data_IF_257309541211
#
_entry.id   IF_257309541211
#
_cell.length_a   1.000
_cell.length_b   1.000
_cell.length_c   1.000
_cell.angle_alpha   90.00
_cell.angle_beta   90.00
_cell.angle_gamma   90.00
#
_symmetry.space_group_name_H-M   'P 1'
#
loop_
_entity.id
_entity.type
_entity.pdbx_description
1 polymer ?
#
# COMPACT_ATOMS: atom_id res chain seq x y z
N UNK A 1 -20.16 30.10 60.91
CA UNK A 1 -20.07 28.68 61.30
C UNK A 1 -21.44 28.26 60.82
N UNK A 2 -21.54 26.58 60.23
CA UNK A 2 -21.38 26.01 59.04
C UNK A 2 -22.51 24.80 59.00
N UNK A 3 -22.66 24.65 57.71
CA UNK A 3 -23.31 23.13 57.14
C UNK A 3 -23.61 23.20 55.45
N UNK A 4 -22.78 23.36 54.43
CA UNK A 4 -21.91 22.03 53.84
C UNK A 4 -22.78 20.96 53.61
N UNK A 5 -22.32 21.20 52.32
CA UNK A 5 -22.78 19.93 51.28
C UNK A 5 -22.78 19.72 49.72
N UNK A 6 -21.30 19.56 49.49
CA UNK A 6 -21.46 20.10 47.93
C UNK A 6 -21.94 19.33 47.20
N UNK A 7 -22.44 19.49 46.14
CA UNK A 7 -22.67 18.63 44.95
C UNK A 7 -21.56 18.41 43.63
N UNK A 8 -20.56 17.20 44.01
CA UNK A 8 -19.73 16.91 43.25
C UNK A 8 -20.34 15.55 42.45
N UNK A 9 -19.65 15.20 41.55
CA UNK A 9 -20.02 14.04 40.55
C UNK A 9 -21.33 14.26 39.67
N UNK A 10 -21.94 14.02 38.51
CA UNK A 10 -20.89 13.25 37.47
C UNK A 10 -21.40 13.84 36.18
N UNK A 11 -20.25 14.40 35.88
CA UNK A 11 -20.23 14.56 34.02
C UNK A 11 -20.49 13.52 33.60
N UNK A 12 -21.68 12.87 33.19
CA UNK A 12 -21.87 11.66 32.75
C UNK A 12 -21.88 11.58 30.97
N UNK A 13 -20.58 11.63 30.97
CA UNK A 13 -19.36 10.85 29.90
C UNK A 13 -19.65 9.93 29.59
N UNK A 14 -20.57 9.47 29.10
CA UNK A 14 -21.09 7.86 28.26
C UNK A 14 -21.71 8.24 26.97
N UNK A 15 -21.09 7.78 25.96
CA UNK A 15 -22.03 7.14 24.71
C UNK A 15 -22.00 7.91 23.79
N UNK A 16 -20.97 8.42 23.22
CA UNK A 16 -20.48 8.95 22.00
C UNK A 16 -20.46 7.46 21.30
N UNK A 17 -21.58 6.83 20.80
CA UNK A 17 -21.85 5.57 20.05
C UNK A 17 -20.93 6.31 18.69
N UNK A 18 -19.56 6.26 18.91
CA UNK A 18 -18.60 6.33 17.67
C UNK A 18 -18.87 5.34 16.83
N UNK A 19 -19.44 5.47 15.82
CA UNK A 19 -20.56 4.83 14.95
C UNK A 19 -19.12 3.78 14.83
N UNK A 20 -19.01 2.03 15.13
CA UNK A 20 -17.55 1.75 14.32
C UNK A 20 -17.76 2.06 12.77
N UNK A 21 -18.58 1.94 12.40
CA UNK A 21 -18.69 2.00 11.09
C UNK A 21 -18.70 3.63 10.29
N UNK A 22 -18.83 4.68 10.92
CA UNK A 22 -18.30 6.13 10.62
C UNK A 22 -16.78 6.17 10.91
N UNK A 23 -16.57 5.81 12.03
CA UNK A 23 -14.75 5.48 12.39
C UNK A 23 -14.32 4.53 10.93
N UNK A 24 -14.78 3.64 10.20
CA UNK A 24 -14.43 2.74 9.34
C UNK A 24 -14.68 3.53 7.80
N UNK A 25 -15.81 3.82 7.95
CA UNK A 25 -15.89 4.79 6.62
C UNK A 25 -15.04 6.15 7.05
N UNK A 26 -14.23 6.41 7.97
CA UNK A 26 -13.49 7.86 7.89
C UNK A 26 -12.44 7.08 7.79
N UNK A 27 -11.80 6.49 7.91
CA UNK A 27 -10.94 5.35 7.48
C UNK A 27 -10.65 4.76 5.91
N UNK A 28 -11.60 4.82 5.12
CA UNK A 28 -11.76 4.48 4.30
C UNK A 28 -11.82 5.58 3.02
N UNK A 29 -12.25 6.93 3.53
CA UNK A 29 -13.34 7.97 2.77
C UNK A 29 -12.68 8.66 2.54
N UNK A 30 -12.70 9.16 1.15
CA UNK A 30 -12.30 10.46 -0.08
C UNK A 30 -10.95 10.95 0.22
N UNK A 31 -10.39 10.57 0.95
CA UNK A 31 -8.52 10.56 0.63
C UNK A 31 -7.57 9.38 0.88
N UNK A 32 -7.71 7.98 0.30
CA UNK A 32 -7.29 6.72 0.39
C UNK A 32 -5.99 7.13 0.66
N UNK A 33 -4.93 7.62 -0.38
CA UNK A 33 -3.45 8.55 -0.03
C UNK A 33 -3.02 9.38 1.04
N UNK A 34 -4.42 9.88 1.31
CA UNK A 34 -4.06 10.66 2.60
C UNK A 34 -3.95 9.97 4.01
N UNK A 35 -4.65 8.79 4.37
CA UNK A 35 -5.01 7.89 5.14
C UNK A 35 -4.41 6.85 5.57
N UNK A 36 -3.34 6.93 7.02
CA UNK A 36 -3.20 6.02 7.35
C UNK A 36 -3.16 4.69 6.90
N UNK A 37 -4.40 3.86 6.67
CA UNK A 37 -4.87 2.64 6.07
C UNK A 37 -4.14 1.80 5.24
N UNK A 38 -4.10 2.81 4.17
CA UNK A 38 -3.33 2.80 2.80
C UNK A 38 -2.09 2.24 2.91
N UNK A 39 -1.20 3.12 3.77
CA UNK A 39 -0.21 2.71 3.63
C UNK A 39 0.53 1.64 5.22
N UNK A 40 -0.24 1.75 6.40
CA UNK A 40 -0.70 -0.07 6.56
C UNK A 40 -1.02 -0.91 5.45
N UNK A 41 -1.68 -1.18 4.72
CA UNK A 41 -1.59 -2.14 4.22
C UNK A 41 -0.69 -2.22 3.13
N UNK A 42 -0.25 -1.15 2.16
CA UNK A 42 0.27 -1.48 1.54
C UNK A 42 1.66 -1.68 2.17
N UNK A 43 2.45 -1.66 3.59
CA UNK A 43 3.64 -2.04 4.11
C UNK A 43 3.20 -3.29 4.68
N UNK A 44 2.26 -3.74 5.21
CA UNK A 44 2.10 -5.33 5.68
C UNK A 44 1.78 -6.15 4.25
N UNK A 45 1.05 -5.71 3.09
CA UNK A 45 1.09 -6.49 1.92
C UNK A 45 2.94 -6.66 1.55
N UNK A 46 3.69 -5.74 1.49
CA UNK A 46 5.22 -5.83 1.08
C UNK A 46 5.62 -6.72 2.50
N UNK A 47 5.54 -6.60 3.50
CA UNK A 47 6.34 -7.49 4.22
C UNK A 47 6.07 -8.57 4.42
N UNK A 48 4.25 -9.04 4.35
CA UNK A 48 3.78 -11.08 3.54
C UNK A 48 4.54 -11.35 2.46
N UNK A 49 4.61 -10.48 1.28
CA UNK A 49 5.21 -10.81 -0.16
C UNK A 49 6.83 -10.82 0.00
N UNK A 50 7.03 -10.13 0.24
CA UNK A 50 8.79 -10.20 0.68
C UNK A 50 9.22 -11.11 1.16
N UNK A 51 8.47 -11.98 2.48
CA UNK A 51 9.16 -12.84 3.31
C UNK A 51 8.83 -14.44 2.41
N UNK A 52 7.87 -14.47 1.42
CA UNK A 52 7.82 -16.29 1.00
C UNK A 52 8.06 -15.54 -0.74
N UNK A 53 9.47 -16.35 -1.01
CA UNK A 53 9.86 -16.18 -2.24
C UNK A 53 8.94 -17.49 -2.89
N UNK A 54 8.32 -17.68 -3.84
CA UNK A 54 7.57 -18.72 -4.89
C UNK A 54 7.27 -19.94 -4.11
N UNK A 55 6.80 -19.00 -2.61
CA UNK A 55 6.00 -19.89 -1.59
C UNK A 55 6.87 -20.57 -0.51
N UNK A 56 8.02 -20.65 -0.85
CA UNK A 56 9.30 -20.74 0.50
C UNK A 56 9.91 -19.89 1.21
N UNK A 57 9.49 -20.13 2.53
CA UNK A 57 10.65 -19.09 3.16
C UNK A 57 12.17 -18.94 2.77
N UNK A 58 12.58 -17.79 3.11
CA UNK A 58 14.17 -17.57 2.43
C UNK A 58 14.75 -18.21 3.03
N UNK A 59 14.93 -18.14 4.74
CA UNK A 59 15.70 -18.93 5.59
C UNK A 59 16.18 -20.21 4.99
N UNK A 60 15.42 -20.89 4.80
CA UNK A 60 15.83 -22.07 4.26
C UNK A 60 16.78 -22.40 2.75
N UNK A 61 16.37 -21.40 2.01
CA UNK A 61 17.56 -20.55 1.13
C UNK A 61 19.05 -20.40 1.28
N UNK A 62 19.22 -19.74 2.55
CA UNK A 62 20.32 -19.25 2.97
C UNK A 62 20.60 -20.41 4.15
N UNK A 63 20.03 -20.98 4.76
CA UNK A 63 20.53 -22.06 5.68
C UNK A 63 20.99 -23.44 4.64
N UNK A 64 20.43 -23.64 3.08
CA UNK A 64 21.25 -24.84 2.64
C UNK A 64 22.48 -24.26 1.84
N UNK A 65 21.92 -22.58 1.59
CA UNK A 65 23.51 -22.09 1.23
C UNK A 65 24.37 -22.08 1.93
N UNK A 66 24.59 -22.31 3.23
CA UNK A 66 25.48 -22.27 4.26
C UNK A 66 25.96 -23.54 4.63
N UNK A 67 25.01 -24.55 4.89
CA UNK A 67 25.73 -26.21 5.03
C UNK A 67 25.96 -27.01 3.96
N UNK A 68 26.73 -25.97 2.86
CA UNK A 68 27.04 -26.58 1.19
C UNK A 68 27.86 -27.87 1.17
N UNK A 69 28.90 -27.51 2.17
CA UNK A 69 29.80 -28.70 2.34
C UNK A 69 30.12 -29.37 3.13
N UNK A 70 28.54 -29.86 3.79
CA UNK A 70 28.68 -30.87 4.83
C UNK A 70 28.15 -32.05 4.12
N UNK A 71 28.53 -33.41 4.68
CA UNK A 71 28.66 -34.24 4.34
C UNK A 71 26.78 -35.27 4.22
N UNK A 72 25.93 -33.88 5.02
CA UNK A 72 24.96 -34.63 4.94
C UNK A 72 23.86 -33.48 4.27
N UNK A 73 23.55 -33.82 3.30
CA UNK A 73 23.25 -32.56 2.00
C UNK A 73 21.17 -32.12 2.64
N UNK A 74 21.11 -32.82 4.19
CA UNK A 74 19.48 -32.69 4.44
C UNK A 74 19.33 -30.73 4.42
N UNK A 75 19.82 -30.07 4.89
CA UNK A 75 18.99 -28.43 4.27
C UNK A 75 18.46 -28.36 3.09
N UNK A 76 19.36 -28.72 2.20
CA UNK A 76 19.34 -28.86 0.61
C UNK A 76 18.29 -29.67 -0.12
N UNK A 77 17.96 -30.88 0.59
CA UNK A 77 16.84 -31.65 -0.07
C UNK A 77 15.41 -30.99 0.92
N UNK A 78 15.57 -30.83 2.10
CA UNK A 78 14.60 -29.98 2.58
C UNK A 78 14.10 -28.69 1.47
N UNK A 79 14.98 -28.11 1.43
CA UNK A 79 14.59 -26.79 0.43
C UNK A 79 14.38 -27.46 -0.65
N UNK A 80 14.96 -28.25 -1.55
CA UNK A 80 14.59 -28.85 -2.88
C UNK A 80 12.76 -29.60 -2.75
N UNK A 81 12.48 -30.32 -1.90
CA UNK A 81 11.06 -30.48 -1.86
C UNK A 81 10.21 -29.63 -1.01
N UNK A 82 10.46 -28.91 -0.24
CA UNK A 82 9.37 -27.76 -0.56
C UNK A 82 9.32 -26.31 -1.51
N UNK A 83 10.34 -26.81 -2.59
CA UNK A 83 10.17 -25.85 -3.66
C UNK A 83 9.52 -26.52 -4.86
N UNK A 84 10.16 -28.27 -4.31
CA UNK A 84 8.83 -29.05 -5.44
C UNK A 84 7.07 -29.00 -5.35
N UNK A 85 7.02 -29.10 -4.28
CA UNK A 85 5.94 -29.15 -3.15
C UNK A 85 4.74 -27.88 -3.53
N UNK A 86 5.84 -26.53 -3.48
CA UNK A 86 4.89 -24.87 -3.94
C UNK A 86 4.89 -24.66 -5.20
N UNK A 87 5.75 -25.46 -6.36
CA UNK A 87 5.67 -25.23 -7.81
C UNK A 87 4.62 -26.00 -8.50
N UNK A 88 4.47 -26.86 -8.06
CA UNK A 88 3.89 -28.55 -8.20
C UNK A 88 2.11 -27.53 -8.24
N UNK A 89 2.02 -27.27 -6.91
CA UNK A 89 0.73 -26.26 -6.53
C UNK A 89 0.77 -25.25 -7.24
N UNK A 90 1.76 -24.53 -7.76
CA UNK A 90 1.32 -23.05 -8.67
C UNK A 90 1.35 -23.82 -9.79
N UNK A 91 1.89 -24.21 -10.21
CA UNK A 91 1.18 -24.80 -11.97
C UNK A 91 0.39 -25.59 -11.90
N UNK A 92 -0.16 -26.29 -10.52
CA UNK A 92 -1.66 -26.90 -11.21
C UNK A 92 -3.13 -26.12 -10.75
N UNK A 93 -2.83 -24.97 -9.70
CA UNK A 93 -3.80 -24.15 -9.79
C UNK A 93 -3.94 -22.96 -10.94
N UNK A 94 -2.44 -22.47 -11.45
CA UNK A 94 -2.34 -21.72 -13.05
C UNK A 94 -3.29 -22.56 -13.89
N UNK A 95 -2.86 -24.02 -14.22
CA UNK A 95 -3.27 -24.99 -14.81
C UNK A 95 -5.16 -25.16 -15.04
N UNK A 96 -5.65 -25.39 -14.06
CA UNK A 96 -6.88 -25.79 -13.90
C UNK A 96 -8.13 -23.68 -14.43
N UNK A 97 -7.17 -22.90 -13.31
CA UNK A 97 -7.74 -21.68 -13.22
C UNK A 97 -7.19 -20.43 -14.50
N UNK A 98 -6.33 -20.84 -15.09
CA UNK A 98 -5.30 -19.74 -15.56
C UNK A 98 -6.30 -18.72 -16.48
N UNK A 99 -7.12 -19.50 -17.29
CA UNK A 99 -8.10 -18.85 -18.24
C UNK A 99 -8.80 -17.81 -17.43
N UNK A 100 -9.74 -18.37 -16.38
CA UNK A 100 -10.71 -17.84 -15.34
C UNK A 100 -9.47 -16.83 -14.73
N UNK A 101 -8.82 -16.92 -14.15
CA UNK A 101 -7.54 -15.74 -13.92
C UNK A 101 -7.47 -14.97 -14.49
N UNK A 102 -6.77 -14.75 -15.69
CA UNK A 102 -6.55 -14.03 -16.79
C UNK A 102 -7.18 -13.48 -17.30
N UNK A 103 -8.89 -13.45 -17.65
CA UNK A 103 -10.28 -13.06 -17.99
C UNK A 103 -10.97 -12.46 -17.00
N UNK A 104 -10.96 -12.62 -15.42
CA UNK A 104 -11.45 -11.96 -14.28
C UNK A 104 -10.12 -11.28 -13.87
N UNK A 105 -8.82 -10.90 -13.93
CA UNK A 105 -7.96 -10.31 -13.94
C UNK A 105 -7.73 -9.37 -14.78
N UNK A 106 -7.97 -9.15 -16.04
CA UNK A 106 -7.74 -8.43 -17.12
C UNK A 106 -9.15 -7.45 -16.87
N UNK A 107 -10.52 -8.00 -16.65
CA UNK A 107 -11.75 -7.15 -16.34
C UNK A 107 -11.37 -6.82 -15.28
N UNK A 108 -11.22 -6.85 -14.34
CA UNK A 108 -11.03 -6.28 -13.19
C UNK A 108 -9.76 -5.17 -12.79
N UNK A 109 -8.97 -5.47 -13.44
CA UNK A 109 -8.11 -4.50 -13.81
C UNK A 109 -8.55 -3.46 -15.02
N UNK A 110 -9.20 -3.45 -15.88
CA UNK A 110 -9.90 -2.63 -16.63
C UNK A 110 -11.28 -1.78 -15.82
N UNK A 111 -12.18 -2.59 -15.41
CA UNK A 111 -12.94 -1.83 -14.39
C UNK A 111 -11.82 -0.82 -13.62
N UNK A 112 -11.01 -1.20 -12.69
CA UNK A 112 -10.13 -0.10 -11.72
C UNK A 112 -9.60 0.65 -12.47
N UNK A 113 -9.05 0.97 -14.01
CA UNK A 113 -8.62 1.52 -14.34
C UNK A 113 -9.71 3.00 -14.93
N UNK A 114 -10.55 2.20 -15.57
CA UNK A 114 -11.55 3.11 -15.37
C UNK A 114 -11.95 4.15 -14.25
N UNK A 115 -12.52 3.43 -13.23
CA UNK A 115 -13.60 4.21 -12.27
C UNK A 115 -12.05 4.97 -11.45
N UNK A 116 -10.91 4.64 -11.43
CA UNK A 116 -9.47 5.31 -10.99
C UNK A 116 -8.99 6.31 -11.92
N UNK A 117 -9.00 6.43 -13.04
CA UNK A 117 -8.35 7.39 -13.90
C UNK A 117 -9.10 7.93 -14.73
N UNK A 118 -10.68 7.81 -14.98
CA UNK A 118 -11.13 8.00 -15.88
C UNK A 118 -12.49 8.86 -15.01
N UNK A 119 -12.96 8.29 -14.09
CA UNK A 119 -14.05 8.62 -13.05
C UNK A 119 -13.40 9.38 -11.62
N UNK A 120 -11.98 9.45 -11.87
CA UNK A 120 -11.27 9.92 -10.43
C UNK A 120 -11.40 9.58 -9.25
N UNK A 121 -11.84 8.22 -9.10
CA UNK A 121 -12.02 7.33 -8.01
C UNK A 121 -10.55 7.17 -7.37
N UNK A 122 -10.55 7.93 -6.02
CA UNK A 122 -9.39 7.79 -5.58
C UNK A 122 -9.31 6.26 -4.56
N UNK A 123 -10.17 5.57 -4.31
CA UNK A 123 -10.09 4.32 -3.69
C UNK A 123 -9.66 3.06 -4.73
N UNK A 124 -10.30 3.33 -6.24
CA UNK A 124 -9.67 2.62 -6.99
C UNK A 124 -8.73 2.43 -7.57
N UNK A 125 -7.94 3.67 -7.61
CA UNK A 125 -6.21 4.50 -7.95
C UNK A 125 -5.63 3.66 -7.07
N UNK A 126 -6.17 3.53 -5.37
CA UNK A 126 -5.33 2.97 -4.44
C UNK A 126 -5.33 1.62 -4.69
N UNK A 127 -6.15 0.92 -4.73
CA UNK A 127 -6.56 -0.38 -4.85
C UNK A 127 -5.90 -0.62 -6.03
N UNK A 128 -5.73 -0.01 -7.33
CA UNK A 128 -4.70 -0.55 -8.57
C UNK A 128 -3.29 -0.35 -8.05
N UNK A 129 -2.69 0.54 -7.34
CA UNK A 129 -1.43 0.76 -7.06
C UNK A 129 -1.11 -0.76 -6.24
N UNK A 130 -2.09 -0.77 -5.22
CA UNK A 130 -1.81 -2.33 -4.70
C UNK A 130 -2.08 -3.76 -5.32
N UNK A 131 -2.81 -3.43 -6.18
CA UNK A 131 -3.01 -4.98 -7.32
C UNK A 131 -1.85 -5.50 -7.98
N UNK A 132 -1.79 -4.09 -8.94
CA UNK A 132 -0.93 -3.94 -9.68
C UNK A 132 0.68 -4.82 -9.60
N UNK A 133 0.98 -4.18 -8.58
CA UNK A 133 2.64 -5.01 -8.40
C UNK A 133 2.21 -6.17 -8.33
N UNK A 134 1.42 -6.55 -7.51
CA UNK A 134 1.53 -7.79 -7.04
C UNK A 134 1.01 -8.77 -8.00
N UNK A 135 -0.13 -8.48 -8.84
CA UNK A 135 -0.48 -9.24 -10.18
C UNK A 135 1.31 -9.74 -11.04
N UNK A 136 1.89 -8.36 -11.47
CA UNK A 136 3.69 -8.92 -12.04
C UNK A 136 4.27 -9.92 -11.02
N UNK A 137 4.14 -9.77 -9.39
CA UNK A 137 4.72 -10.44 -8.93
C UNK A 137 4.01 -12.22 -8.96
N UNK A 138 2.74 -12.12 -9.33
CA UNK A 138 2.53 -13.60 -9.58
C UNK A 138 2.63 -13.88 -10.64
N UNK A 139 3.38 -13.58 -12.16
CA UNK A 139 3.84 -13.50 -13.18
C UNK A 139 5.11 -14.07 -12.79
N UNK A 140 5.69 -13.18 -12.53
CA UNK A 140 7.00 -13.88 -12.45
C UNK A 140 7.06 -15.18 -11.43
N UNK A 141 6.27 -15.14 -10.72
CA UNK A 141 6.19 -16.40 -9.96
C UNK A 141 6.11 -17.62 -10.30
N UNK A 142 4.80 -17.23 -11.78
CA UNK A 142 4.40 -18.63 -12.26
C UNK A 142 5.57 -19.05 -13.55
N UNK A 143 5.99 -17.78 -14.03
CA UNK A 143 7.56 -18.37 -14.82
C UNK A 143 8.52 -18.97 -14.48
N UNK A 144 9.03 -18.11 -13.11
CA UNK A 144 10.05 -18.84 -12.82
C UNK A 144 9.64 -20.73 -12.09
N UNK A 145 8.43 -20.42 -11.60
CA UNK A 145 7.86 -21.97 -11.05
C UNK A 145 8.21 -22.61 -12.37
N UNK A 146 7.42 -22.47 -13.53
CA UNK A 146 7.33 -23.08 -14.83
C UNK A 146 9.39 -23.65 -15.35
N UNK A 147 10.08 -22.65 -15.53
CA UNK A 147 11.03 -22.52 -15.35
C UNK A 147 11.92 -23.59 -14.42
N UNK A 148 11.58 -23.90 -13.53
CA UNK A 148 12.07 -24.87 -12.39
C UNK A 148 12.01 -25.91 -12.41
N UNK A 149 10.48 -26.39 -12.97
CA UNK A 149 9.96 -27.73 -13.82
C UNK A 149 10.68 -28.15 -14.76
N UNK A 150 10.88 -27.36 -15.88
CA UNK A 150 10.94 -28.01 -17.42
C UNK A 150 12.94 -28.02 -17.30
N UNK A 151 13.24 -27.05 -16.93
CA UNK A 151 15.11 -27.60 -16.64
C UNK A 151 15.21 -28.24 -15.61
N UNK A 152 14.24 -28.49 -15.21
CA UNK A 152 14.81 -29.54 -13.12
C UNK A 152 15.98 -28.90 -12.64
N UNK A 153 15.66 -27.35 -12.16
CA UNK A 153 16.70 -26.88 -11.63
C UNK A 153 16.79 -27.29 -9.94
N UNK A 154 18.22 -27.69 -9.72
CA UNK A 154 18.52 -28.74 -8.23
C UNK A 154 19.81 -27.57 -7.82
N UNK A 155 20.13 -27.73 -6.75
CA UNK A 155 21.54 -27.70 -6.04
C UNK A 155 21.59 -25.94 -5.76
N UNK A 156 23.04 -25.42 -6.27
CA UNK A 156 23.17 -24.23 -6.07
C UNK A 156 22.49 -23.67 -7.11
N UNK A 157 22.30 -24.18 -8.65
CA UNK A 157 21.39 -22.97 -9.54
C UNK A 157 20.31 -22.89 -8.99
N UNK A 158 19.75 -23.85 -7.71
CA UNK A 158 17.91 -23.59 -7.55
C UNK A 158 18.43 -22.33 -6.72
N UNK A 159 19.25 -22.46 -5.87
CA UNK A 159 19.89 -21.24 -4.57
C UNK A 159 19.76 -20.02 -5.26
N UNK A 160 20.60 -20.01 -6.51
CA UNK A 160 20.67 -18.70 -7.38
C UNK A 160 19.81 -18.21 -8.28
N UNK A 161 18.89 -18.88 -8.88
CA UNK A 161 17.20 -18.15 -8.98
C UNK A 161 16.46 -18.32 -8.10
N UNK A 162 16.00 -19.02 -7.01
CA UNK A 162 15.15 -18.13 -5.82
C UNK A 162 15.81 -16.85 -5.29
N UNK A 163 17.44 -16.73 -5.08
CA UNK A 163 17.74 -15.32 -5.05
C UNK A 163 17.14 -14.26 -5.96
N UNK A 164 17.67 -14.67 -6.90
CA UNK A 164 17.14 -13.78 -8.48
C UNK A 164 15.62 -13.21 -8.35
N UNK A 165 15.09 -14.24 -8.36
CA UNK A 165 13.42 -14.09 -7.98
C UNK A 165 13.41 -13.15 -6.79
N UNK A 166 14.18 -13.65 -5.74
CA UNK A 166 13.50 -12.17 -4.46
C UNK A 166 14.25 -11.23 -4.49
N UNK A 167 15.27 -10.97 -5.31
CA UNK A 167 15.73 -9.40 -5.64
C UNK A 167 14.87 -8.96 -6.76
N UNK A 168 14.49 -9.52 -7.80
CA UNK A 168 12.95 -8.78 -8.75
C UNK A 168 11.76 -8.75 -8.19
N UNK A 169 11.42 -9.08 -6.95
CA UNK A 169 10.17 -8.91 -6.01
C UNK A 169 10.68 -7.76 -5.06
N UNK A 170 11.60 -7.62 -4.89
CA UNK A 170 12.07 -6.40 -3.80
C UNK A 170 12.35 -4.97 -4.33
N UNK A 171 12.55 -5.45 -5.83
CA UNK A 171 12.77 -4.20 -6.86
C UNK A 171 11.41 -3.74 -7.34
N UNK A 172 10.45 -4.84 -7.65
CA UNK A 172 9.28 -4.07 -8.09
C UNK A 172 8.26 -3.50 -6.89
N UNK A 173 8.77 -4.02 -5.60
CA UNK A 173 8.45 -3.23 -4.28
C UNK A 173 8.76 -2.30 -4.39
N UNK A 174 10.14 -2.01 -4.12
CA UNK A 174 10.72 -0.49 -4.20
C UNK A 174 9.61 0.40 -5.43
N UNK A 175 9.89 0.05 -6.59
CA UNK A 175 9.45 1.20 -7.81
C UNK A 175 8.08 1.09 -7.44
N UNK A 176 7.03 0.12 -6.93
CA UNK A 176 5.84 0.36 -6.45
C UNK A 176 5.64 1.46 -5.69
N UNK A 177 6.46 0.83 -4.08
CA UNK A 177 6.26 2.14 -3.35
C UNK A 177 6.35 3.36 -3.16
N UNK A 178 7.52 3.46 -4.19
CA UNK A 178 8.47 5.18 -4.81
C UNK A 178 6.90 5.62 -5.82
N UNK A 179 6.43 4.83 -6.46
CA UNK A 179 5.67 5.73 -7.74
C UNK A 179 4.16 5.32 -7.35
N UNK A 180 3.97 4.82 -5.85
CA UNK A 180 2.80 5.07 -4.80
C UNK A 180 2.90 6.33 -4.31
N UNK A 181 4.21 6.40 -4.21
CA UNK A 181 4.25 7.74 -2.59
C UNK A 181 4.21 9.07 -3.98
N UNK A 182 4.37 8.89 -4.97
CA UNK A 182 4.84 10.13 -6.29
C UNK A 182 3.10 10.30 -6.60
N UNK A 183 2.70 9.11 -6.87
CA UNK A 183 1.02 9.77 -6.69
C UNK A 183 0.46 10.41 -5.89
N UNK A 184 0.47 9.42 -5.05
CA UNK A 184 -0.49 10.17 -3.20
C UNK A 184 -0.02 11.44 -3.40
N UNK A 185 0.96 11.97 -3.50
CA UNK A 185 1.16 13.54 -2.97
C UNK A 185 1.00 14.06 -4.11
N UNK A 186 0.91 13.49 -5.57
CA UNK A 186 0.14 14.55 -6.32
C UNK A 186 -1.20 14.49 -6.29
N UNK A 187 -1.97 13.64 -5.87
CA UNK A 187 -3.41 13.55 -5.72
C UNK A 187 -4.04 14.69 -4.22
N UNK A 188 -2.67 14.54 -2.96
CA UNK A 188 -3.00 15.23 -2.10
C UNK A 188 -2.83 16.82 -1.97
N UNK A 189 -2.21 17.11 -3.22
CA UNK A 189 -1.50 18.38 -3.70
C UNK A 189 -2.76 18.87 -4.86
N UNK A 190 -3.41 18.10 -5.26
CA UNK A 190 -4.59 18.20 -6.62
C UNK A 190 -5.77 19.02 -5.69
N UNK A 191 -6.19 17.93 -4.30
CA UNK A 191 -7.21 18.16 -3.93
C UNK A 191 -6.91 19.44 -2.77
N UNK A 192 -5.81 20.31 -2.15
CA UNK A 192 -5.44 21.13 -1.20
C UNK A 192 -5.08 22.41 -1.69
N UNK A 193 -4.88 22.69 -3.19
CA UNK A 193 -4.36 23.40 -4.10
C UNK A 193 -5.30 24.63 -4.47
N UNK A 194 -6.82 24.41 -4.88
CA UNK A 194 -7.52 24.98 -5.13
C UNK A 194 -8.58 25.99 -3.78
N UNK A 195 -8.22 25.31 -2.48
CA UNK A 195 -9.51 26.10 -1.11
C UNK A 195 -8.10 27.29 -1.08
N UNK A 196 -6.69 27.06 -1.02
CA UNK A 196 -5.77 27.76 0.13
C UNK A 196 -6.02 29.14 -0.96
N UNK A 197 -5.82 29.42 -2.16
CA UNK A 197 -5.58 30.76 -2.98
C UNK A 197 -7.09 31.42 -2.80
N UNK A 198 -8.07 31.19 -2.47
CA UNK A 198 -9.59 31.52 -2.52
C UNK A 198 -9.29 32.71 -1.09
N UNK A 199 -8.42 32.31 -0.14
CA UNK A 199 -8.95 33.03 1.34
C UNK A 199 -7.51 33.80 1.17
N UNK A 200 -6.57 33.99 0.15
CA UNK A 200 -5.48 35.13 -0.09
C UNK A 200 -5.90 36.10 -0.83
N UNK A 201 -6.87 35.99 -1.36
CA UNK A 201 -7.68 37.05 -2.32
C UNK A 201 -8.73 38.13 -1.50
N UNK A 202 -8.66 37.01 -0.29
CA UNK A 202 -9.74 37.86 0.59
C UNK A 202 -9.13 38.77 1.89
N UNK A 203 -8.17 38.49 2.13
CA UNK A 203 -7.45 39.53 3.03
C UNK A 203 -6.90 40.87 2.54
N UNK A 204 -7.11 41.12 1.20
CA UNK A 204 -6.47 42.42 0.80
C UNK A 204 -7.83 43.20 0.45
N UNK A 205 -8.75 43.50 1.25
CA UNK A 205 -9.93 44.11 1.89
C UNK A 205 -9.86 44.77 3.42
N UNK A 206 -8.83 44.25 3.83
CA UNK A 206 -8.76 45.15 5.77
C UNK A 206 -7.78 46.38 5.45
N UNK A 207 -8.86 47.53 5.82
CA UNK A 207 -8.66 48.78 6.17
C UNK A 207 -7.95 49.66 4.62
N UNK A 208 -8.31 51.14 4.37
CA UNK A 208 -7.70 51.80 4.53
C UNK A 208 -7.79 53.12 5.36
N UNK A 209 -6.82 53.35 5.91
CA UNK A 209 -6.75 54.35 6.98
C UNK A 209 -7.93 55.18 6.57
N UNK A 210 -9.04 55.75 6.64
CA UNK A 210 -9.38 57.49 6.34
C UNK A 210 -8.59 58.39 6.60
N UNK A 211 -7.73 58.99 5.98
CA UNK A 211 -6.70 60.18 6.18
C UNK A 211 -7.79 61.16 6.21
N UNK A 212 -8.02 62.11 7.53
CA UNK A 212 -9.19 62.86 8.00
C UNK A 212 -8.43 64.39 7.96
N UNK A 213 -7.20 64.92 7.41
CA UNK A 213 -6.90 65.89 7.04
C UNK A 213 -7.31 67.11 5.95
N UNK A 214 -8.15 67.68 5.99
CA UNK A 214 -8.25 69.01 5.47
C UNK A 214 -9.21 69.69 6.04
N UNK A 215 -8.96 70.83 6.56
CA UNK A 215 -9.62 72.08 6.89
C UNK A 215 -9.27 73.09 7.61
N UNK A 216 -7.97 73.71 7.04
CA UNK A 216 -7.48 74.81 7.93
C UNK A 216 -8.14 76.27 7.88
N UNK A 217 -9.09 76.56 8.48
CA UNK A 217 -9.37 77.97 8.56
C UNK A 217 -9.08 78.69 9.72
N UNK A 218 -8.17 79.22 9.58
CA UNK A 218 -7.31 80.76 10.64
C UNK A 218 -7.67 81.78 10.10
N UNK A 219 -8.21 82.45 11.16
CA UNK A 219 -8.81 83.81 11.06
C UNK A 219 -8.41 84.53 9.86
N UNK A 220 -9.26 85.52 9.56
CA UNK A 220 -9.11 87.34 9.93
C UNK A 220 -10.75 87.80 9.51
#
# INVERSE_FOLDING_TARGET
MPRGAGKHSRKRIWGAKVNWYELLNEMIDMRSFSNLWFWIALAVMWSATSHRVLGVPFDMVIRAARHKDDAENQPQQDLEDMVRINVNRLLYISGVSGLWMLGLGSFLFTIMILLGFIYDVQLAQAVFCLLFPLSIVGLLSLNTARRIREEHIQGAVLRKQLTRHRVWVQVIGMLSIFATTIWGIYQNLTVNLPNNFRHLGQISHVEQPIDHDRGRTRGL
#
